data_IF_521452848221
#
_entry.id   IF_521452848221
#
_cell.length_a   1.000
_cell.length_b   1.000
_cell.length_c   1.000
_cell.angle_alpha   90.00
_cell.angle_beta   90.00
_cell.angle_gamma   90.00
#
_symmetry.space_group_name_H-M   'P 1'
#
loop_
_entity.id
_entity.type
_entity.pdbx_description
1 polymer ?
#
# COMPACT_ATOMS: atom_id res chain seq x y z
N UNK A 1 -15.51 -2.14 -11.01
CA UNK A 1 -13.87 -2.58 -11.09
C UNK A 1 -13.19 -2.56 -10.92
N UNK A 2 -12.49 -3.57 -10.05
CA UNK A 2 -11.35 -3.76 -8.60
C UNK A 2 -10.02 -2.94 -9.59
N UNK A 3 -10.10 -3.95 -10.64
CA UNK A 3 -9.10 -3.46 -11.04
C UNK A 3 -8.18 -2.21 -11.80
N UNK A 4 -9.71 -1.41 -12.04
CA UNK A 4 -9.25 0.02 -12.49
C UNK A 4 -9.47 1.05 -11.31
N UNK A 5 -10.40 0.32 -10.03
CA UNK A 5 -9.66 1.24 -9.11
C UNK A 5 -8.43 0.91 -8.44
N UNK A 6 -7.25 -0.03 -8.56
CA UNK A 6 -6.45 -0.21 -8.06
C UNK A 6 -5.46 0.46 -8.83
N UNK A 7 -5.60 0.45 -9.71
CA UNK A 7 -4.97 1.28 -11.42
C UNK A 7 -4.76 2.52 -10.82
N UNK A 8 -6.14 2.87 -11.05
CA UNK A 8 -6.13 4.73 -10.58
C UNK A 8 -5.32 5.15 -9.46
N UNK A 9 -5.59 4.24 -8.33
CA UNK A 9 -4.82 4.96 -6.99
C UNK A 9 -3.47 4.98 -7.13
N UNK A 10 -3.15 3.33 -7.97
CA UNK A 10 -1.34 3.24 -7.99
C UNK A 10 -0.84 4.79 -8.79
N UNK A 11 -1.58 5.19 -9.92
CA UNK A 11 -1.10 6.17 -10.73
C UNK A 11 -1.10 7.35 -9.96
N UNK A 12 -2.46 7.81 -8.80
CA UNK A 12 -2.52 9.24 -8.49
C UNK A 12 -1.29 9.06 -7.56
N UNK A 13 -1.12 7.96 -6.31
CA UNK A 13 -0.09 7.80 -5.47
C UNK A 13 1.54 8.14 -6.27
N UNK A 14 1.40 7.51 -7.03
CA UNK A 14 3.19 7.66 -7.66
C UNK A 14 3.33 9.28 -8.36
N UNK A 15 2.10 9.50 -9.14
CA UNK A 15 2.05 11.24 -9.00
C UNK A 15 2.76 12.17 -8.38
N UNK A 16 1.28 12.08 -6.71
CA UNK A 16 1.25 12.65 -5.55
C UNK A 16 3.12 12.76 -4.50
N UNK A 17 3.78 11.18 -4.98
CA UNK A 17 4.68 11.01 -4.19
C UNK A 17 5.79 11.53 -4.91
N UNK A 18 6.12 11.83 -6.23
CA UNK A 18 6.94 12.05 -6.77
C UNK A 18 7.48 13.54 -6.42
N UNK A 19 6.22 14.46 -6.29
CA UNK A 19 6.86 16.00 -5.14
C UNK A 19 6.03 15.74 -4.09
N UNK A 20 6.22 15.03 -3.19
CA UNK A 20 6.10 15.05 -1.69
C UNK A 20 6.95 15.41 -1.17
N UNK A 21 6.71 16.47 -0.19
CA UNK A 21 7.85 17.31 0.61
C UNK A 21 8.38 16.30 1.84
N UNK A 22 10.06 16.19 1.64
CA UNK A 22 10.81 15.00 2.33
C UNK A 22 10.57 15.70 3.88
N UNK A 23 10.61 16.71 3.88
CA UNK A 23 10.69 17.72 5.76
C UNK A 23 9.41 17.20 6.35
N UNK A 24 8.66 17.01 5.51
CA UNK A 24 7.20 16.53 6.05
C UNK A 24 6.97 15.53 6.48
N UNK A 25 7.56 14.42 5.97
CA UNK A 25 7.71 12.83 6.87
C UNK A 25 7.71 12.43 7.77
N UNK A 26 7.99 13.74 8.75
CA UNK A 26 8.22 12.91 9.98
C UNK A 26 6.91 14.33 10.68
N UNK A 27 6.66 14.70 9.90
CA UNK A 27 4.91 15.28 10.61
C UNK A 27 3.51 13.94 11.38
N UNK A 28 3.22 14.63 12.44
CA UNK A 28 2.38 13.74 12.85
C UNK A 28 1.17 13.60 11.74
N UNK A 29 0.53 12.35 12.06
CA UNK A 29 -1.13 12.46 11.36
C UNK A 29 -1.86 12.26 12.79
N UNK A 30 -3.49 12.24 12.67
CA UNK A 30 -4.61 12.53 13.66
C UNK A 30 -5.01 11.09 13.21
N UNK A 31 -5.68 10.69 14.42
CA UNK A 31 -6.47 9.22 14.47
C UNK A 31 -7.36 9.20 13.43
N UNK A 32 -7.75 8.31 13.02
CA UNK A 32 -6.57 7.28 13.34
C UNK A 32 -5.61 6.83 12.58
N UNK A 33 -4.54 6.41 12.72
CA UNK A 33 -3.57 5.72 12.51
C UNK A 33 -3.01 4.38 12.70
N UNK A 34 -2.69 4.07 11.75
CA UNK A 34 -1.62 2.34 12.13
C UNK A 34 -0.22 2.48 12.48
N UNK A 35 -0.13 1.50 13.29
CA UNK A 35 1.45 1.56 13.89
C UNK A 35 2.57 2.93 13.79
N UNK A 36 2.43 3.65 13.17
CA UNK A 36 3.40 4.69 13.34
C UNK A 36 2.88 6.29 12.86
N UNK A 37 3.14 7.18 13.73
CA UNK A 37 1.56 8.32 13.94
C UNK A 37 2.45 9.05 12.90
N UNK A 38 3.39 8.97 12.04
CA UNK A 38 3.47 9.87 10.49
C UNK A 38 3.40 9.67 9.51
N UNK A 39 3.29 10.68 8.55
CA UNK A 39 3.37 10.49 7.02
C UNK A 39 3.97 9.51 6.41
N UNK A 40 5.09 9.11 6.63
CA UNK A 40 6.00 8.32 6.25
C UNK A 40 5.76 6.74 6.98
N UNK A 41 4.85 6.87 8.08
CA UNK A 41 4.66 6.05 8.92
C UNK A 41 3.17 5.56 7.67
N UNK A 42 2.41 5.74 7.45
CA UNK A 42 1.28 5.67 7.06
C UNK A 42 1.73 5.12 5.75
N UNK A 43 2.32 5.70 5.00
CA UNK A 43 3.23 5.52 3.70
C UNK A 43 3.76 4.08 3.74
N UNK A 44 4.56 3.93 5.07
CA UNK A 44 5.48 1.97 5.01
C UNK A 44 3.99 1.31 5.43
N UNK A 45 3.33 1.52 6.27
CA UNK A 45 2.09 0.51 6.31
C UNK A 45 1.03 0.31 5.29
N UNK A 46 1.26 1.17 4.17
CA UNK A 46 0.51 1.26 2.84
C UNK A 46 1.14 0.28 2.30
N UNK A 47 2.33 0.08 1.84
CA UNK A 47 3.12 -0.99 1.13
C UNK A 47 3.05 -2.15 2.20
N UNK A 48 3.51 -2.66 3.34
CA UNK A 48 3.68 -3.33 3.98
C UNK A 48 1.78 -4.40 3.74
N UNK A 49 1.29 -3.67 4.05
CA UNK A 49 0.03 -4.10 3.90
C UNK A 49 -0.79 -4.96 2.44
N UNK A 50 -0.38 -4.16 1.65
CA UNK A 50 -0.32 -4.47 0.46
C UNK A 50 0.56 -5.86 0.13
N UNK A 51 1.64 -5.91 0.40
CA UNK A 51 2.53 -7.11 0.43
C UNK A 51 2.31 -8.27 1.66
N UNK A 52 1.26 -7.97 2.68
CA UNK A 52 0.55 -9.19 3.37
C UNK A 52 -0.22 -9.59 2.44
N UNK A 53 -1.44 -8.80 1.67
CA UNK A 53 -2.73 -9.20 1.31
C UNK A 53 -2.17 -10.06 -0.42
N UNK A 54 -0.79 -9.91 -0.66
CA UNK A 54 -0.57 -9.76 -1.67
C UNK A 54 0.00 -11.55 -1.39
N UNK A 55 0.80 -11.99 -0.47
CA UNK A 55 0.95 -13.22 0.60
C UNK A 55 -0.13 -14.29 0.43
N UNK A 56 -1.16 -13.85 1.14
CA UNK A 56 -3.05 -14.70 0.98
C UNK A 56 -2.89 -14.51 -0.52
N UNK A 57 -3.33 -13.56 -1.22
CA UNK A 57 -3.89 -14.18 -2.49
C UNK A 57 -2.55 -15.06 -3.02
N UNK A 58 -1.84 -15.26 -2.72
CA UNK A 58 -0.41 -16.16 -3.31
C UNK A 58 -0.71 -17.68 -2.63
N UNK A 59 -1.16 -17.52 -1.83
CA UNK A 59 -1.49 -18.87 -0.47
C UNK A 59 -2.99 -19.58 -1.28
N UNK A 60 -3.85 -18.51 -1.10
CA UNK A 60 -4.93 -18.58 -2.35
C UNK A 60 -5.04 -19.57 -3.39
N UNK A 61 -4.01 -18.85 -4.21
CA UNK A 61 -4.03 -19.77 -5.22
C UNK A 61 -3.66 -20.50 -5.44
N UNK A 62 -2.50 -21.30 -4.24
CA UNK A 62 -1.70 -22.71 -4.17
C UNK A 62 -2.88 -23.02 -3.82
N UNK A 63 -3.69 -23.05 -2.85
CA UNK A 63 -4.68 -24.23 -2.49
C UNK A 63 -5.97 -24.41 -3.39
N UNK A 64 -6.35 -23.32 -4.35
CA UNK A 64 -7.18 -23.64 -5.67
C UNK A 64 -5.95 -24.19 -6.83
N UNK A 65 -5.12 -24.76 -6.42
CA UNK A 65 -4.51 -24.73 -7.60
C UNK A 65 -4.16 -24.51 -9.11
N UNK A 66 -4.04 -23.05 -8.33
CA UNK A 66 -3.68 -21.99 -9.70
C UNK A 66 -1.91 -21.70 -9.38
N UNK A 67 -1.40 -21.33 -10.86
CA UNK A 67 0.09 -21.40 -10.73
C UNK A 67 0.37 -19.45 -9.85
N UNK A 68 1.45 -19.73 -8.97
CA UNK A 68 2.11 -18.39 -8.47
C UNK A 68 2.37 -16.98 -9.61
N UNK A 69 2.00 -16.25 -9.24
CA UNK A 69 2.11 -14.90 -9.69
C UNK A 69 3.48 -14.49 -9.63
N UNK A 70 4.27 -13.93 -10.48
CA UNK A 70 5.50 -13.85 -10.27
C UNK A 70 5.47 -12.17 -11.00
#
# INVERSE_FOLDING_TARGET
>A
DILNVFHAIYDQSMSELAEYPLDQLNDPVDDPYAAYPTKLGCLLFCVHHEMLHAGQIGLLRRLLSKDPIR
#
